data_IF_651868293185
#
_entry.id   IF_651868293185
#
_cell.length_a   1.000
_cell.length_b   1.000
_cell.length_c   1.000
_cell.angle_alpha   90.00
_cell.angle_beta   90.00
_cell.angle_gamma   90.00
#
_symmetry.space_group_name_H-M   'P 1'
#
loop_
_entity.id
_entity.type
_entity.pdbx_description
1 polymer ?
#
# COMPACT_ATOMS: atom_id res chain seq x y z
N UNK A 1 34.00 -10.47 20.95
CA UNK A 1 35.60 -10.53 21.04
C UNK A 1 35.67 -9.11 20.79
N UNK A 2 36.35 -8.26 21.39
CA UNK A 2 36.45 -6.85 21.26
C UNK A 2 37.00 -6.77 19.06
N UNK A 3 36.38 -5.78 18.54
CA UNK A 3 36.53 -5.44 17.49
C UNK A 3 36.86 -3.91 17.18
N UNK A 4 36.97 -3.30 17.98
CA UNK A 4 37.40 -2.04 17.85
C UNK A 4 38.87 -1.85 16.82
N UNK A 5 38.97 -0.60 16.39
CA UNK A 5 40.65 -0.41 15.89
C UNK A 5 42.16 -0.54 16.72
N UNK A 6 42.08 -0.64 18.05
CA UNK A 6 43.29 -0.42 19.14
C UNK A 6 42.99 -2.10 19.21
N UNK A 7 42.18 -2.86 19.42
CA UNK A 7 42.15 -4.50 19.66
C UNK A 7 42.43 -5.06 18.48
N UNK A 8 41.77 -4.85 17.20
CA UNK A 8 42.45 -5.26 16.07
C UNK A 8 44.07 -5.20 15.66
N UNK A 9 44.40 -3.87 15.91
CA UNK A 9 45.92 -3.79 15.59
C UNK A 9 46.76 -4.43 16.44
N UNK A 10 46.25 -4.18 18.07
CA UNK A 10 47.15 -5.07 19.07
C UNK A 10 47.00 -6.38 18.44
N UNK A 11 45.85 -7.05 17.98
CA UNK A 11 46.13 -8.91 17.46
C UNK A 11 47.01 -8.59 16.47
N UNK A 12 46.95 -7.66 15.12
CA UNK A 12 47.99 -7.94 14.32
C UNK A 12 49.14 -7.89 14.74
N UNK A 13 50.15 -6.80 15.20
CA UNK A 13 51.01 -6.42 15.90
C UNK A 13 51.49 -7.77 16.60
N UNK A 14 50.81 -8.90 17.33
CA UNK A 14 51.60 -9.87 18.35
C UNK A 14 51.76 -10.96 17.39
N UNK A 15 50.51 -11.25 16.26
CA UNK A 15 51.03 -11.90 15.04
C UNK A 15 52.45 -12.15 14.79
N UNK A 16 53.09 -10.40 14.87
CA UNK A 16 54.27 -10.39 13.30
C UNK A 16 55.81 -10.41 14.13
N UNK A 17 56.08 -12.30 14.51
CA UNK A 17 56.92 -12.35 14.89
C UNK A 17 58.37 -12.25 14.98
N UNK A 18 58.64 -11.83 13.65
CA UNK A 18 60.01 -10.59 13.03
C UNK A 18 60.20 -9.59 14.13
N UNK A 19 61.24 -8.75 14.61
CA UNK A 19 61.35 -7.30 15.37
C UNK A 19 61.42 -5.98 14.35
N UNK A 20 60.37 -6.25 12.98
CA UNK A 20 60.55 -4.94 12.48
C UNK A 20 59.77 -3.92 13.55
N UNK A 21 60.35 -2.86 13.68
CA UNK A 21 59.45 -1.87 14.68
C UNK A 21 58.06 -1.38 14.54
N UNK A 22 57.55 -1.92 15.31
CA UNK A 22 56.25 -1.94 15.55
C UNK A 22 55.32 -0.53 16.43
N UNK A 23 56.53 0.90 16.31
CA UNK A 23 55.95 2.11 16.91
C UNK A 23 55.58 2.79 16.01
N UNK A 24 54.66 3.74 16.31
CA UNK A 24 53.97 4.57 15.11
C UNK A 24 54.65 5.36 14.54
N UNK A 25 54.23 5.40 13.17
CA UNK A 25 55.35 5.86 12.16
C UNK A 25 56.48 5.03 11.47
N UNK A 26 56.25 4.00 12.39
CA UNK A 26 57.20 2.56 11.33
C UNK A 26 56.56 1.87 10.11
N UNK A 27 57.13 1.56 9.11
CA UNK A 27 56.83 1.05 8.15
C UNK A 27 55.50 -0.51 8.46
N UNK A 28 56.02 -0.85 9.15
CA UNK A 28 55.21 -1.85 9.99
C UNK A 28 53.62 -1.80 10.87
N UNK A 29 53.95 -0.62 11.12
CA UNK A 29 53.05 -0.05 11.96
C UNK A 29 51.92 0.56 10.75
N UNK A 30 52.26 1.45 9.82
CA UNK A 30 51.33 2.36 9.57
C UNK A 30 50.56 0.91 8.01
N UNK A 31 51.28 -0.10 8.12
CA UNK A 31 51.02 -1.07 7.27
C UNK A 31 50.04 -1.73 8.09
N UNK A 32 49.74 -1.92 9.04
CA UNK A 32 48.78 -2.88 9.75
C UNK A 32 47.82 -2.05 10.57
N UNK A 33 48.10 -0.68 10.79
CA UNK A 33 46.85 0.32 11.08
C UNK A 33 46.26 0.84 9.57
N UNK A 34 46.21 0.85 8.53
CA UNK A 34 45.47 0.51 7.69
C UNK A 34 44.36 -0.42 7.78
N UNK A 35 45.41 -1.74 7.68
CA UNK A 35 44.22 -3.15 7.69
C UNK A 35 43.55 -3.02 9.01
N UNK A 36 43.60 -2.76 10.05
CA UNK A 36 43.21 -2.45 11.00
C UNK A 36 42.02 -1.58 11.08
N UNK A 37 42.13 -0.75 10.73
CA UNK A 37 40.96 0.54 10.39
C UNK A 37 40.05 -0.26 9.31
N UNK A 38 40.46 -0.76 8.43
CA UNK A 38 39.28 -1.11 7.34
C UNK A 38 38.34 -2.87 7.77
N UNK A 39 39.32 -3.02 8.67
CA UNK A 39 38.85 -4.25 9.63
C UNK A 39 37.62 -4.05 10.79
N UNK A 40 37.95 -2.91 10.71
CA UNK A 40 36.97 -1.98 12.19
C UNK A 40 36.19 -1.56 11.75
N UNK A 41 36.20 -0.92 10.40
CA UNK A 41 35.17 -0.51 9.84
C UNK A 41 33.79 -1.66 9.29
N UNK A 42 34.24 -2.79 8.70
CA UNK A 42 33.80 -3.59 8.33
C UNK A 42 33.05 -4.40 9.28
N UNK A 43 33.81 -4.84 10.34
CA UNK A 43 33.16 -5.38 11.76
C UNK A 43 31.86 -4.05 12.35
N UNK A 44 32.21 -2.92 12.43
CA UNK A 44 31.67 -2.17 13.28
C UNK A 44 29.94 -1.84 12.31
N UNK A 45 30.31 -1.11 11.06
CA UNK A 45 29.53 -0.76 9.90
C UNK A 45 28.81 -2.11 8.90
N UNK A 46 29.53 -3.17 8.57
CA UNK A 46 28.97 -4.11 7.62
C UNK A 46 28.18 -5.14 8.13
N UNK A 47 29.16 -6.20 9.34
CA UNK A 47 28.15 -6.85 10.19
C UNK A 47 27.41 -6.80 10.60
N UNK A 48 27.01 -5.75 11.22
CA UNK A 48 25.93 -5.00 12.06
C UNK A 48 24.90 -4.79 10.77
N UNK A 49 25.09 -3.92 9.80
CA UNK A 49 24.08 -3.36 8.70
C UNK A 49 23.60 -4.97 8.48
N UNK A 50 24.39 -5.78 8.02
CA UNK A 50 23.98 -7.56 7.91
C UNK A 50 23.28 -7.62 8.44
N UNK A 51 23.40 -8.16 9.91
CA UNK A 51 22.36 -8.51 10.66
C UNK A 51 21.05 -7.73 11.19
N UNK A 52 21.39 -6.00 10.29
CA UNK A 52 20.07 -5.62 10.39
C UNK A 52 19.18 -5.85 8.89
N UNK A 53 19.74 -6.59 8.07
CA UNK A 53 19.14 -7.42 6.99
C UNK A 53 18.74 -8.16 6.40
N UNK A 54 18.98 -9.01 7.68
CA UNK A 54 18.53 -10.50 7.40
C UNK A 54 17.44 -10.81 8.32
N UNK A 55 17.01 -9.57 9.13
CA UNK A 55 15.52 -10.04 10.07
C UNK A 55 14.33 -8.68 9.85
N UNK A 56 13.59 -9.67 9.74
CA UNK A 56 11.89 -8.86 9.12
C UNK A 56 11.95 -7.62 9.73
N UNK A 57 12.09 -7.55 11.27
CA UNK A 57 11.91 -6.46 11.96
C UNK A 57 12.83 -5.10 11.75
N UNK A 58 13.97 -5.80 11.51
CA UNK A 58 14.95 -4.26 11.06
C UNK A 58 15.06 -4.49 9.34
N UNK A 59 14.77 -5.10 8.78
CA UNK A 59 15.26 -4.88 7.20
C UNK A 59 14.15 -4.01 6.58
N UNK A 60 14.35 -3.68 5.15
CA UNK A 60 14.31 -2.40 4.61
C UNK A 60 13.83 -2.39 3.28
N UNK A 61 13.10 -1.97 2.22
CA UNK A 61 13.33 -2.39 1.39
C UNK A 61 12.98 -3.31 0.42
N UNK A 62 14.47 -3.88 -0.42
CA UNK A 62 14.82 -5.13 -1.25
C UNK A 62 14.82 -6.23 -0.34
N UNK A 63 15.78 -5.92 1.11
CA UNK A 63 15.93 -6.95 1.81
C UNK A 63 14.82 -7.87 2.58
N UNK A 64 13.75 -6.83 3.06
CA UNK A 64 12.26 -7.41 3.89
C UNK A 64 11.69 -7.87 2.29
N UNK A 65 11.46 -7.22 1.19
CA UNK A 65 10.95 -8.04 0.10
C UNK A 65 11.39 -9.44 0.09
N UNK A 66 12.58 -9.54 0.23
CA UNK A 66 13.49 -11.12 -0.19
C UNK A 66 12.99 -12.00 0.97
N UNK A 67 13.37 -11.69 2.18
CA UNK A 67 12.87 -11.94 3.49
C UNK A 67 11.57 -12.61 3.80
N UNK A 68 10.11 -11.31 3.08
CA UNK A 68 9.13 -11.84 2.88
C UNK A 68 8.61 -12.91 1.81
N UNK A 69 8.89 -12.84 0.82
CA UNK A 69 9.02 -13.97 -0.20
C UNK A 69 9.86 -14.91 0.29
N UNK A 70 10.88 -15.18 0.35
CA UNK A 70 11.93 -16.59 0.39
C UNK A 70 11.23 -17.23 2.17
N UNK A 71 11.22 -16.60 2.97
CA UNK A 71 10.86 -17.37 4.13
C UNK A 71 9.54 -17.41 4.49
N UNK A 72 8.43 -16.34 4.13
CA UNK A 72 7.19 -16.30 4.11
C UNK A 72 6.45 -16.77 3.11
N UNK A 73 6.64 -17.02 1.77
CA UNK A 73 5.90 -16.94 0.89
C UNK A 73 4.90 -15.61 0.82
N UNK A 74 5.36 -14.92 0.72
CA UNK A 74 4.48 -13.13 1.06
C UNK A 74 5.48 -12.19 0.07
N UNK A 75 4.32 -11.77 -1.04
CA UNK A 75 4.96 -10.70 -1.15
C UNK A 75 4.30 -8.89 -1.17
N UNK A 76 4.90 -8.61 -1.28
CA UNK A 76 5.12 -7.11 -0.77
C UNK A 76 3.74 -6.19 -1.92
N UNK A 77 2.35 -5.84 -1.95
CA UNK A 77 1.39 -5.11 -2.83
C UNK A 77 2.15 -4.00 -3.62
N UNK A 78 2.32 -4.91 -5.28
CA UNK A 78 2.63 -3.40 -5.72
C UNK A 78 1.54 -2.32 -6.57
N UNK A 79 2.61 -0.96 -6.37
CA UNK A 79 1.53 0.04 -6.99
C UNK A 79 0.47 -0.43 -8.07
N UNK A 80 -0.76 -0.01 -8.10
CA UNK A 80 -1.47 -0.52 -9.66
C UNK A 80 -2.01 0.55 -10.28
N UNK A 81 -2.77 0.54 -11.52
CA UNK A 81 -3.38 1.41 -12.41
C UNK A 81 -4.31 1.91 -11.62
N UNK A 82 -5.03 3.21 -11.48
CA UNK A 82 -5.99 4.06 -11.64
C UNK A 82 -6.75 3.59 -12.69
N UNK A 83 -8.24 3.26 -12.39
CA UNK A 83 -8.81 3.25 -13.79
C UNK A 83 -10.46 4.17 -14.11
N UNK A 84 -10.56 4.26 -14.81
CA UNK A 84 -11.95 5.42 -15.17
C UNK A 84 -12.83 5.07 -16.53
N UNK A 85 -13.86 5.56 -15.68
CA UNK A 85 -15.23 5.17 -16.88
C UNK A 85 -15.54 6.90 -17.59
N UNK A 86 -15.02 7.01 -18.72
CA UNK A 86 -15.70 8.22 -19.58
C UNK A 86 -16.73 8.22 -20.35
N UNK A 87 -17.28 9.74 -20.15
CA UNK A 87 -18.12 9.81 -21.13
C UNK A 87 -17.49 10.74 -22.43
N UNK A 88 -17.66 10.22 -23.55
CA UNK A 88 -16.83 10.73 -24.67
C UNK A 88 -18.09 11.42 -25.37
N UNK A 89 -17.84 13.25 -26.39
CA UNK A 89 -19.08 12.96 -27.02
C UNK A 89 -18.61 13.49 -28.44
N UNK A 90 -19.37 13.15 -29.46
CA UNK A 90 -18.58 13.97 -30.41
C UNK A 90 -19.34 13.13 -31.65
N UNK A 91 -19.51 13.19 -33.03
CA UNK A 91 -20.09 13.23 -34.29
C UNK A 91 -20.27 11.72 -34.35
N UNK A 92 -21.66 11.35 -34.33
CA UNK A 92 -22.14 10.14 -34.49
C UNK A 92 -21.57 8.92 -35.64
N UNK A 93 -20.60 7.92 -35.03
CA UNK A 93 -19.95 7.27 -36.14
C UNK A 93 -18.38 7.38 -35.98
N UNK A 94 -17.83 8.36 -35.49
CA UNK A 94 -16.55 8.45 -35.24
C UNK A 94 -16.33 7.36 -33.97
N UNK A 95 -14.84 7.34 -34.74
CA UNK A 95 -13.83 5.89 -34.16
C UNK A 95 -13.39 6.89 -32.48
N UNK A 96 -12.84 6.35 -31.79
CA UNK A 96 -12.50 6.65 -30.39
C UNK A 96 -11.47 5.05 -30.52
N UNK A 97 -9.93 5.01 -30.69
CA UNK A 97 -9.06 4.25 -31.11
C UNK A 97 -8.14 4.19 -29.46
N UNK A 98 -8.25 3.15 -29.58
CA UNK A 98 -7.21 2.83 -27.80
C UNK A 98 -5.62 3.41 -27.80
N UNK A 99 -5.43 3.79 -26.73
CA UNK A 99 -3.66 4.46 -26.71
C UNK A 99 -4.61 6.21 -27.03
N UNK A 100 -5.88 6.53 -27.27
CA UNK A 100 -5.99 8.06 -26.95
C UNK A 100 -6.00 8.82 -25.43
N UNK A 101 -5.52 9.64 -25.44
CA UNK A 101 -4.92 10.57 -24.38
C UNK A 101 -6.03 11.29 -23.68
N UNK A 102 -6.58 11.09 -22.60
CA UNK A 102 -7.44 11.88 -21.81
C UNK A 102 -6.44 12.88 -20.34
N UNK A 103 -6.28 14.12 -20.65
CA UNK A 103 -5.54 14.58 -19.24
C UNK A 103 -6.66 15.70 -18.74
N UNK A 104 -6.40 15.90 -17.35
CA UNK A 104 -7.27 16.76 -16.31
C UNK A 104 -6.01 17.81 -16.63
N UNK A 105 -7.37 19.05 -16.54
CA UNK A 105 -6.82 20.58 -16.70
C UNK A 105 -6.42 21.05 -15.23
N UNK A 106 -6.50 20.43 -14.29
CA UNK A 106 -6.60 21.06 -12.84
C UNK A 106 -5.26 20.22 -12.39
N UNK A 107 -4.46 19.34 -12.85
CA UNK A 107 -3.70 18.30 -12.17
C UNK A 107 -2.91 17.66 -12.69
N UNK A 108 -2.77 17.89 -14.28
CA UNK A 108 -1.59 16.93 -15.51
C UNK A 108 -1.74 15.44 -15.19
N UNK A 109 -2.69 15.23 -14.68
CA UNK A 109 -3.16 13.72 -14.56
C UNK A 109 -3.49 13.08 -15.74
N UNK A 110 -2.89 12.24 -16.43
CA UNK A 110 -3.33 11.92 -18.20
C UNK A 110 -3.59 9.96 -17.72
N UNK A 111 -4.54 10.18 -18.37
CA UNK A 111 -5.69 8.67 -18.79
C UNK A 111 -5.41 8.42 -20.33
N UNK A 112 -5.40 7.08 -20.65
CA UNK A 112 -5.32 6.54 -21.69
C UNK A 112 -6.32 5.24 -22.06
N UNK A 113 -6.97 5.74 -22.96
CA UNK A 113 -7.86 5.06 -23.49
C UNK A 113 -7.88 3.52 -23.78
N UNK A 114 -8.46 2.30 -23.36
CA UNK A 114 -8.42 1.37 -23.05
C UNK A 114 -9.24 0.43 -24.84
N UNK A 115 -8.95 0.36 -25.33
CA UNK A 115 -9.54 -0.55 -26.63
C UNK A 115 -10.57 0.69 -27.35
N UNK A 116 -10.96 -0.11 -28.05
CA UNK A 116 -11.89 0.64 -29.27
C UNK A 116 -13.26 1.31 -29.36
N UNK A 117 -13.83 2.30 -29.48
CA UNK A 117 -15.49 2.39 -29.43
C UNK A 117 -15.80 3.15 -30.42
N UNK A 118 -16.72 2.93 -30.45
CA UNK A 118 -17.56 4.19 -31.61
C UNK A 118 -18.68 4.91 -30.99
N UNK A 119 -18.79 5.95 -31.31
CA UNK A 119 -19.93 7.24 -30.99
C UNK A 119 -20.93 6.36 -31.78
N UNK A 120 -22.23 6.44 -30.76
CA UNK A 120 -23.34 6.37 -31.27
C UNK A 120 -24.00 7.37 -31.26
N UNK A 121 -25.32 6.70 -31.58
CA UNK A 121 -26.22 7.48 -32.67
C UNK A 121 -27.17 9.03 -31.38
N UNK A 122 -26.81 8.25 -30.25
CA UNK A 122 -26.45 9.28 -29.36
C UNK A 122 -26.01 10.91 -29.15
N UNK A 123 -24.69 10.83 -29.75
CA UNK A 123 -23.46 11.12 -29.53
C UNK A 123 -22.62 11.28 -28.67
N UNK A 124 -22.60 9.88 -27.76
CA UNK A 124 -21.75 9.90 -27.06
C UNK A 124 -21.17 8.16 -26.54
N UNK A 125 -20.40 7.98 -25.91
CA UNK A 125 -19.43 6.88 -25.91
C UNK A 125 -18.99 6.94 -24.56
N UNK A 126 -19.21 5.50 -24.55
CA UNK A 126 -18.56 5.18 -22.54
C UNK A 126 -17.55 4.22 -22.70
N UNK A 127 -16.40 4.86 -22.39
CA UNK A 127 -15.12 4.48 -22.47
C UNK A 127 -14.35 3.95 -21.15
N UNK A 128 -13.28 3.20 -21.18
CA UNK A 128 -12.68 2.75 -20.09
C UNK A 128 -11.44 3.53 -20.67
N UNK A 129 -10.76 3.79 -19.60
CA UNK A 129 -9.55 4.58 -19.95
C UNK A 129 -8.64 4.07 -18.68
N UNK A 130 -7.52 4.11 -18.70
CA UNK A 130 -6.39 3.47 -17.47
C UNK A 130 -4.91 4.57 -17.20
N UNK A 131 -4.87 5.35 -16.08
CA UNK A 131 -4.15 6.34 -15.97
C UNK A 131 -2.77 5.81 -16.49
N UNK A 132 -1.83 7.00 -16.56
CA UNK A 132 -0.13 6.63 -17.04
C UNK A 132 0.40 6.69 -16.31
N UNK A 133 0.21 6.27 -15.35
CA UNK A 133 1.02 5.76 -13.96
C UNK A 133 0.49 5.25 -12.91
N UNK A 134 1.15 4.61 -11.98
CA UNK A 134 0.42 3.95 -10.92
C UNK A 134 0.31 4.49 -9.63
N UNK A 135 -0.69 4.35 -8.55
CA UNK A 135 -0.66 4.89 -7.50
C UNK A 135 -1.79 5.70 -7.20
N UNK A 136 -1.92 6.04 -6.11
CA UNK A 136 -3.19 6.88 -5.40
C UNK A 136 -3.14 8.39 -6.30
N UNK A 137 -2.11 9.05 -6.35
CA UNK A 137 -2.35 9.87 -6.86
C UNK A 137 -2.80 10.44 -8.35
N UNK A 138 -3.24 9.41 -9.03
CA UNK A 138 -4.03 9.39 -10.43
C UNK A 138 -5.43 9.46 -10.27
N UNK A 139 -6.06 9.87 -9.11
CA UNK A 139 -7.41 9.82 -8.83
C UNK A 139 -7.84 11.13 -9.14
N UNK A 140 -9.09 10.64 -10.18
CA UNK A 140 -10.17 11.62 -10.47
C UNK A 140 -11.54 11.39 -10.04
N UNK A 141 -11.93 12.69 -9.73
CA UNK A 141 -13.35 12.90 -9.31
C UNK A 141 -14.40 13.01 -9.94
N UNK A 142 -16.08 12.98 -9.85
CA UNK A 142 -16.85 13.83 -10.64
C UNK A 142 -16.75 15.21 -10.67
N UNK A 143 -17.04 15.32 -11.78
CA UNK A 143 -17.10 16.68 -12.28
C UNK A 143 -15.37 17.50 -12.23
N UNK A 144 -14.32 16.74 -12.49
CA UNK A 144 -13.11 17.17 -12.91
C UNK A 144 -13.02 17.72 -14.31
N UNK A 145 -12.43 18.56 -15.12
CA UNK A 145 -11.75 19.20 -15.93
C UNK A 145 -11.33 18.71 -16.76
N UNK A 146 -11.71 18.01 -17.52
CA UNK A 146 -11.24 17.43 -18.73
C UNK A 146 -10.96 17.61 -19.99
N UNK A 147 -9.73 16.90 -20.77
CA UNK A 147 -9.43 17.67 -22.35
C UNK A 147 -8.75 16.36 -23.22
N UNK A 148 -8.84 16.62 -24.23
CA UNK A 148 -8.02 15.57 -24.65
C UNK A 148 -6.15 15.99 -24.89
N UNK A 149 -5.87 14.68 -24.65
CA UNK A 149 -4.31 15.28 -24.78
C UNK A 149 -3.98 15.74 -26.30
N UNK A 150 -4.60 15.23 -27.34
CA UNK A 150 -4.21 16.23 -28.64
C UNK A 150 -5.85 16.13 -29.21
N UNK A 151 -5.61 16.81 -30.65
CA UNK A 151 -6.76 17.44 -30.79
C UNK A 151 -7.46 16.71 -31.58
N UNK A 152 -8.78 15.95 -31.14
CA UNK A 152 -9.47 14.58 -32.48
C UNK A 152 -10.60 15.53 -32.97
N UNK A 153 -10.25 15.35 -34.54
CA UNK A 153 -11.73 15.73 -35.34
C UNK A 153 -12.97 15.34 -34.66
N UNK A 154 -14.10 15.80 -34.72
CA UNK A 154 -15.38 14.84 -34.74
C UNK A 154 -15.25 14.48 -33.20
N UNK A 155 -14.13 14.27 -32.06
CA UNK A 155 -14.44 14.66 -30.71
C UNK A 155 -14.48 15.95 -30.33
N UNK A 156 -15.49 16.30 -29.02
CA UNK A 156 -15.85 17.67 -28.70
C UNK A 156 -15.26 17.95 -27.03
N UNK A 157 -16.06 16.72 -26.35
CA UNK A 157 -15.56 16.84 -24.95
C UNK A 157 -15.50 15.52 -24.31
N UNK A 158 -15.07 15.38 -22.67
CA UNK A 158 -14.89 14.42 -22.05
C UNK A 158 -15.22 14.71 -21.10
N UNK A 159 -16.48 13.96 -20.33
CA UNK A 159 -16.34 14.03 -19.07
C UNK A 159 -16.68 12.59 -17.99
N UNK A 160 -16.32 12.80 -16.55
CA UNK A 160 -16.12 11.73 -15.54
C UNK A 160 -17.22 11.75 -14.59
N UNK A 161 -18.09 10.64 -14.71
CA UNK A 161 -19.27 11.08 -13.96
C UNK A 161 -19.10 10.17 -12.22
N UNK A 162 -18.11 9.09 -12.18
CA UNK A 162 -18.15 8.06 -11.25
C UNK A 162 -16.65 8.55 -10.66
N UNK A 163 -16.07 8.85 -9.56
CA UNK A 163 -14.73 8.40 -9.44
C UNK A 163 -13.24 7.52 -9.81
N UNK A 164 -12.57 7.41 -10.37
CA UNK A 164 -11.69 6.88 -11.18
C UNK A 164 -11.41 5.61 -9.68
N UNK A 165 -10.81 5.08 -9.85
CA UNK A 165 -10.58 3.68 -8.89
C UNK A 165 -9.52 2.70 -9.34
N UNK A 166 -8.96 1.88 -8.29
CA UNK A 166 -7.87 1.06 -8.60
C UNK A 166 -6.43 1.40 -8.29
N UNK A 167 -6.51 2.74 -8.44
CA UNK A 167 -4.93 3.29 -8.25
C UNK A 167 -5.01 2.78 -6.93
N UNK A 168 -3.27 2.29 -6.22
CA UNK A 168 -2.90 1.69 -4.91
C UNK A 168 -1.50 2.34 -5.12
N UNK A 169 -1.26 3.02 -3.69
CA UNK A 169 0.66 3.28 -4.01
C UNK A 169 1.09 1.84 -3.19
N UNK A 170 2.24 1.26 -3.60
CA UNK A 170 3.52 0.45 -3.12
C UNK A 170 3.35 0.21 -1.91
N UNK A 171 2.90 -0.88 -1.15
CA UNK A 171 2.82 -1.20 -0.04
C UNK A 171 4.45 -0.84 0.74
N UNK A 172 4.06 0.14 2.22
CA UNK A 172 5.65 0.35 2.92
C UNK A 172 5.80 -0.33 3.02
N UNK A 173 6.86 -0.28 4.33
CA UNK A 173 7.86 -1.44 4.67
C UNK A 173 7.08 -1.63 6.44
N UNK A 174 6.29 -1.26 6.74
CA UNK A 174 5.55 -1.14 7.83
C UNK A 174 4.59 -2.06 7.96
N UNK A 175 3.39 -1.31 6.99
CA UNK A 175 2.32 -2.69 6.21
C UNK A 175 2.53 -3.71 5.95
N UNK A 176 3.52 -3.64 5.10
CA UNK A 176 4.65 -5.10 4.83
C UNK A 176 4.64 -6.16 5.70
N UNK A 177 5.48 -5.39 6.90
CA UNK A 177 6.12 -6.21 8.18
C UNK A 177 5.16 -6.88 8.82
N UNK A 178 4.06 -6.17 9.02
CA UNK A 178 2.86 -6.11 9.97
C UNK A 178 2.01 -7.55 9.17
N UNK A 179 2.21 -7.35 7.98
CA UNK A 179 1.49 -8.57 7.55
C UNK A 179 1.95 -9.71 7.29
N UNK A 180 4.05 -9.79 7.58
CA UNK A 180 4.46 -10.82 7.53
C UNK A 180 4.28 -11.42 8.91
N UNK A 181 3.95 -10.80 10.14
CA UNK A 181 3.71 -11.29 11.35
C UNK A 181 2.57 -11.31 11.66
N UNK A 182 1.66 -11.11 11.30
CA UNK A 182 0.16 -11.85 10.81
C UNK A 182 -0.02 -12.93 10.31
N UNK A 183 1.13 -12.94 9.17
CA UNK A 183 0.61 -14.81 9.17
C UNK A 183 1.53 -15.54 9.74
N UNK A 184 3.00 -15.11 10.32
CA UNK A 184 3.69 -15.80 11.14
C UNK A 184 2.75 -16.42 12.42
N UNK A 185 2.24 -15.02 13.09
CA UNK A 185 1.30 -15.55 14.46
C UNK A 185 -0.06 -16.46 13.82
N UNK A 186 -0.70 -16.90 12.83
CA UNK A 186 -1.62 -17.60 12.53
C UNK A 186 -1.16 -18.53 12.15
N UNK A 187 -1.49 -20.09 12.41
CA UNK A 187 -1.34 -20.74 11.72
C UNK A 187 -2.30 -20.94 10.18
N UNK A 188 -1.69 -20.99 9.52
CA UNK A 188 -2.52 -20.55 8.17
C UNK A 188 -2.79 -22.23 7.72
N UNK A 189 -3.49 -22.41 8.48
CA UNK A 189 -4.46 -24.19 7.57
C UNK A 189 -5.12 -23.38 5.88
N UNK A 190 -5.07 -24.68 5.25
CA UNK A 190 -5.96 -24.12 3.87
C UNK A 190 -7.65 -24.55 4.25
N UNK A 191 -8.25 -22.99 3.78
CA UNK A 191 -9.77 -23.09 4.40
C UNK A 191 -9.68 -22.55 5.52
N UNK A 192 -9.21 -22.40 6.50
CA UNK A 192 -9.67 -22.23 7.82
C UNK A 192 -10.05 -20.36 7.90
N UNK A 193 -10.08 -19.86 8.46
CA UNK A 193 -10.31 -18.47 8.98
C UNK A 193 -9.11 -17.56 8.57
N UNK A 194 -8.18 -17.73 9.42
CA UNK A 194 -6.51 -17.14 8.78
C UNK A 194 -6.55 -17.50 7.34
N UNK A 195 -6.41 -18.41 6.78
CA UNK A 195 -6.75 -18.58 5.35
C UNK A 195 -7.30 -17.33 4.29
N UNK A 196 -8.53 -17.53 4.75
CA UNK A 196 -9.18 -16.18 4.19
C UNK A 196 -9.18 -15.28 4.47
N UNK A 197 -8.57 -14.41 5.36
CA UNK A 197 -8.05 -13.00 5.97
C UNK A 197 -7.24 -12.89 4.92
N UNK A 198 -6.07 -13.89 5.33
CA UNK A 198 -5.25 -13.60 3.92
C UNK A 198 -5.02 -13.28 2.70
N UNK A 199 -5.69 -14.58 2.32
CA UNK A 199 -5.97 -14.06 0.83
C UNK A 199 -7.01 -12.95 0.76
N UNK A 200 -8.01 -12.49 0.86
CA UNK A 200 -8.47 -11.21 1.21
C UNK A 200 -7.65 -10.18 1.09
N UNK A 201 -6.54 -9.86 2.22
CA UNK A 201 -5.61 -9.01 2.60
C UNK A 201 -4.70 -8.99 1.25
N UNK A 202 -4.37 -10.03 0.20
CA UNK A 202 -3.41 -9.88 -0.72
C UNK A 202 -3.59 -9.49 -1.79
N UNK A 203 -5.04 -9.19 -1.86
CA UNK A 203 -5.39 -8.19 -3.11
C UNK A 203 -5.40 -6.72 -2.61
N UNK A 204 -4.57 -5.97 -3.13
CA UNK A 204 -4.37 -4.46 -3.45
C UNK A 204 -5.38 -3.55 -2.99
N UNK A 205 -5.91 -2.83 -1.91
CA UNK A 205 -6.47 -2.12 -1.67
C UNK A 205 -7.78 -2.89 -0.73
N UNK A 206 -7.13 -3.94 -0.33
CA UNK A 206 -8.25 -3.91 1.05
C UNK A 206 -7.29 -3.91 2.60
N UNK A 207 -8.06 -2.96 3.42
CA UNK A 207 -7.28 -2.59 4.52
C UNK A 207 -8.18 -3.82 5.37
N UNK A 208 -8.68 -3.49 5.66
CA UNK A 208 -10.00 -4.84 6.83
C UNK A 208 -10.34 -6.10 6.46
N UNK A 209 -10.27 -6.93 7.00
CA UNK A 209 -10.88 -8.24 6.85
C UNK A 209 -11.64 -8.91 7.80
N UNK A 210 -12.68 -8.69 7.74
CA UNK A 210 -13.88 -10.03 9.18
C UNK A 210 -14.17 -11.14 8.35
N UNK A 211 -13.89 -12.23 8.64
CA UNK A 211 -14.24 -13.71 8.21
C UNK A 211 -15.36 -14.58 9.05
N UNK A 212 -16.31 -14.56 8.95
CA UNK A 212 -17.85 -15.60 9.34
C UNK A 212 -17.95 -16.80 8.58
N UNK A 213 -17.69 -18.03 9.53
CA UNK A 213 -17.90 -18.94 9.25
C UNK A 213 -18.86 -19.25 9.94
N UNK A 214 -19.88 -20.35 8.64
CA UNK A 214 -21.14 -20.65 8.89
C UNK A 214 -22.11 -19.79 8.71
N UNK A 215 -21.57 -18.55 7.89
CA UNK A 215 -22.46 -17.18 8.07
C UNK A 215 -24.14 -17.75 7.65
N UNK A 216 -24.47 -18.53 6.74
CA UNK A 216 -25.44 -18.78 5.66
C UNK A 216 -26.02 -20.26 6.23
N UNK A 217 -25.26 -20.90 7.08
CA UNK A 217 -25.51 -22.52 7.66
C UNK A 217 -23.88 -23.31 7.10
N UNK A 218 -24.22 -24.55 7.19
CA UNK A 218 -22.97 -25.07 7.12
C UNK A 218 -22.28 -25.18 5.91
N UNK A 219 -20.99 -25.41 5.67
CA UNK A 219 -20.39 -24.93 3.97
C UNK A 219 -20.27 -23.57 3.43
N UNK A 220 -20.87 -22.46 4.41
CA UNK A 220 -20.82 -21.28 4.13
C UNK A 220 -19.48 -20.58 4.91
N UNK A 221 -19.33 -19.65 3.71
CA UNK A 221 -18.27 -18.75 4.77
C UNK A 221 -18.66 -17.00 4.20
N UNK A 222 -18.56 -16.04 4.50
CA UNK A 222 -19.07 -14.83 4.36
C UNK A 222 -17.79 -13.93 4.58
N UNK A 223 -16.89 -13.20 3.59
CA UNK A 223 -15.82 -12.52 3.76
C UNK A 223 -15.97 -10.94 3.87
N UNK A 224 -16.11 -10.21 4.61
CA UNK A 224 -16.75 -8.83 5.06
C UNK A 224 -15.32 -8.08 4.73
N UNK A 225 -15.18 -7.06 3.72
CA UNK A 225 -13.81 -5.95 3.50
C UNK A 225 -14.19 -4.82 3.58
N UNK A 226 -13.07 -4.31 4.02
CA UNK A 226 -13.04 -2.59 4.31
C UNK A 226 -11.91 -2.45 3.06
N UNK A 227 -12.04 -1.28 2.64
CA UNK A 227 -10.94 -0.61 1.42
C UNK A 227 -10.10 0.30 2.10
N UNK A 228 -8.76 0.53 1.34
CA UNK A 228 -8.29 1.62 2.03
C UNK A 228 -8.56 3.03 2.34
N UNK A 229 -8.19 3.79 3.50
CA UNK A 229 -8.66 4.75 4.29
C UNK A 229 -10.06 4.48 5.18
N UNK A 230 -10.31 3.63 5.75
CA UNK A 230 -11.42 3.08 6.41
C UNK A 230 -12.78 3.49 5.37
N UNK A 231 -12.31 3.21 3.96
CA UNK A 231 -13.36 3.08 2.62
C UNK A 231 -14.05 2.13 2.76
N UNK A 232 -15.82 2.43 1.88
CA UNK A 232 -16.66 1.04 1.35
C UNK A 232 -15.73 0.60 0.47
N UNK A 233 -15.78 -0.92 0.47
CA UNK A 233 -15.39 -1.70 -0.96
C UNK A 233 -16.08 -1.35 -1.79
N UNK A 234 -15.54 -1.15 -2.83
CA UNK A 234 -16.94 -0.93 -4.35
C UNK A 234 -17.17 -2.52 -4.51
N UNK A 235 -17.55 -2.69 -5.84
CA UNK A 235 -17.82 -3.39 -6.62
C UNK A 235 -16.43 -4.53 -7.07
N UNK A 236 -15.66 -3.43 -7.86
CA UNK A 236 -14.48 -3.45 -8.16
C UNK A 236 -13.61 -4.73 -7.68
N UNK A 237 -13.41 -3.78 -6.20
CA UNK A 237 -12.53 -4.85 -5.33
C UNK A 237 -13.24 -6.02 -4.97
N UNK A 238 -14.42 -5.68 -4.69
CA UNK A 238 -15.32 -7.16 -3.90
C UNK A 238 -14.77 -8.05 -4.93
N UNK A 239 -15.31 -7.85 -6.14
CA UNK A 239 -15.08 -8.58 -7.45
C UNK A 239 -13.50 -9.39 -7.26
N UNK A 240 -12.85 -8.54 -7.25
CA UNK A 240 -11.33 -9.39 -7.54
C UNK A 240 -11.05 -9.80 -6.41
N UNK A 241 -11.25 -9.60 -5.04
CA UNK A 241 -10.95 -10.56 -3.67
C UNK A 241 -11.99 -12.19 -3.97
N UNK A 242 -13.40 -12.00 -4.47
CA UNK A 242 -14.02 -12.93 -4.44
C UNK A 242 -13.20 -13.75 -6.08
N UNK A 243 -12.60 -13.53 -6.98
CA UNK A 243 -11.87 -14.22 -8.14
C UNK A 243 -10.59 -14.83 -7.77
N UNK A 244 -10.13 -14.29 -6.60
CA UNK A 244 -8.93 -15.02 -5.72
C UNK A 244 -9.37 -15.83 -4.62
N UNK A 245 -10.28 -15.61 -3.84
CA UNK A 245 -10.55 -16.67 -2.99
C UNK A 245 -11.14 -18.14 -3.72
N UNK A 246 -12.12 -17.67 -4.75
CA UNK A 246 -12.74 -18.68 -6.04
C UNK A 246 -11.60 -19.71 -6.34
N UNK A 247 -10.71 -19.09 -6.97
CA UNK A 247 -9.63 -19.66 -7.52
C UNK A 247 -8.57 -20.99 -6.42
N UNK A 248 -8.90 -20.44 -5.09
CA UNK A 248 -7.97 -21.06 -4.69
C UNK A 248 -8.94 -21.97 -3.04
N UNK A 249 -9.85 -21.49 -3.24
CA UNK A 249 -10.98 -22.14 -2.11
C UNK A 249 -11.15 -23.69 -2.00
N UNK A 250 -11.29 -23.61 -1.03
CA UNK A 250 -11.85 -25.69 -0.76
C UNK A 250 -12.68 -25.96 -1.49
N UNK A 251 -12.62 -27.26 -2.41
CA UNK A 251 -14.01 -27.45 -2.72
C UNK A 251 -15.11 -27.73 -1.92
N UNK A 252 -16.62 -27.65 -2.48
CA UNK A 252 -17.72 -27.26 -1.75
C UNK A 252 -18.08 -25.92 -0.82
N UNK A 253 -17.45 -24.97 -0.20
CA UNK A 253 -17.12 -23.95 0.19
C UNK A 253 -18.15 -23.08 -0.34
N UNK A 254 -19.12 -22.63 0.02
CA UNK A 254 -19.71 -21.41 -0.53
C UNK A 254 -19.75 -19.94 0.35
N UNK A 255 -18.53 -19.21 -0.18
CA UNK A 255 -18.02 -18.06 -0.08
C UNK A 255 -18.74 -16.96 -0.54
N UNK A 256 -19.18 -15.80 0.17
CA UNK A 256 -19.59 -14.41 -0.41
C UNK A 256 -18.57 -13.54 0.36
N UNK A 257 -18.27 -12.44 -0.65
CA UNK A 257 -17.61 -11.40 -0.30
C UNK A 257 -18.44 -9.88 -0.60
N UNK A 258 -18.41 -9.75 0.98
CA UNK A 258 -19.43 -8.55 1.17
C UNK A 258 -18.50 -6.98 1.56
N UNK A 259 -19.12 -5.50 1.11
CA UNK A 259 -18.87 -4.74 1.42
C UNK A 259 -18.82 -4.29 3.30
N UNK A 260 -18.53 -4.25 4.04
CA UNK A 260 -18.60 -3.33 5.52
C UNK A 260 -19.85 -2.79 4.74
N UNK A 261 -20.56 -2.99 6.23
CA UNK A 261 -21.28 -1.20 6.11
C UNK A 261 -21.34 -0.50 6.97
N UNK A 262 -21.36 0.74 6.59
CA UNK A 262 -21.15 2.12 7.34
C UNK A 262 -22.13 1.92 8.60
N UNK A 263 -21.46 3.38 9.34
CA UNK A 263 -22.02 3.93 10.42
C UNK A 263 -22.14 4.89 10.35
N UNK A 264 -22.93 6.18 10.12
CA UNK A 264 -22.40 7.22 10.49
C UNK A 264 -22.47 7.98 11.36
N UNK A 265 -21.06 8.49 11.55
CA UNK A 265 -20.93 9.33 13.19
C UNK A 265 -21.13 11.01 12.77
N UNK A 266 -22.33 11.59 13.34
CA UNK A 266 -22.09 13.17 13.17
C UNK A 266 -21.30 13.82 14.32
N UNK A 267 -20.46 14.08 13.88
CA UNK A 267 -19.66 14.97 15.49
C UNK A 267 -19.51 16.92 15.34
N UNK A 268 -20.42 17.57 16.45
CA UNK A 268 -20.57 18.78 16.42
C UNK A 268 -19.55 18.99 17.25
N UNK A 269 -18.39 19.71 17.51
CA UNK A 269 -18.11 20.15 17.56
C UNK A 269 -17.57 21.89 18.00
N UNK A 270 -17.42 22.99 18.94
CA UNK A 270 -17.15 23.94 18.73
C UNK A 270 -15.95 24.50 19.30
N UNK A 271 -15.45 25.49 18.64
CA UNK A 271 -13.37 25.16 18.88
C UNK A 271 -13.34 26.25 18.77
N UNK A 272 -12.51 26.96 20.00
CA UNK A 272 -12.53 27.86 20.55
C UNK A 272 -10.80 28.67 20.33
N UNK A 273 -10.26 29.34 19.02
CA UNK A 273 -9.22 29.28 18.42
C UNK A 273 -8.85 30.81 19.29
N UNK A 274 -7.32 31.01 19.20
CA UNK A 274 -6.89 32.84 19.59
C UNK A 274 -6.54 33.49 18.43
N UNK A 275 -6.54 33.00 17.10
CA UNK A 275 -6.41 33.82 15.83
C UNK A 275 -6.99 32.69 15.16
N UNK A 276 -7.87 33.65 14.05
CA UNK A 276 -8.62 32.70 13.29
C UNK A 276 -7.47 32.44 11.58
N UNK A 277 -6.56 32.86 11.68
CA UNK A 277 -5.40 32.54 10.56
C UNK A 277 -5.06 31.40 11.07
N UNK A 278 -5.32 30.39 11.86
CA UNK A 278 -5.12 29.18 12.17
C UNK A 278 -6.46 27.61 11.83
N UNK A 279 -7.43 28.45 11.38
CA UNK A 279 -8.47 27.91 11.91
C UNK A 279 -8.45 26.66 10.81
N UNK A 280 -8.00 26.59 9.79
CA UNK A 280 -8.04 25.63 8.58
C UNK A 280 -6.82 24.55 9.32
N UNK A 281 -5.66 24.87 9.53
CA UNK A 281 -4.89 23.71 9.82
C UNK A 281 -5.76 23.44 11.43
N UNK A 282 -6.24 24.06 12.41
CA UNK A 282 -7.13 23.12 13.43
C UNK A 282 -8.14 22.68 13.00
N UNK A 283 -8.88 22.60 11.85
CA UNK A 283 -9.76 21.94 11.42
C UNK A 283 -9.17 20.76 10.53
N UNK A 284 -7.98 20.69 9.89
CA UNK A 284 -7.39 19.84 9.20
C UNK A 284 -6.56 18.67 10.09
N UNK A 285 -5.93 19.23 11.08
CA UNK A 285 -5.66 18.43 12.24
C UNK A 285 -6.21 17.57 13.04
N UNK A 286 -7.96 18.41 13.44
CA UNK A 286 -9.08 17.51 14.37
C UNK A 286 -9.15 16.79 13.19
N UNK A 287 -9.63 17.01 11.82
CA UNK A 287 -10.08 15.41 10.76
C UNK A 287 -8.78 14.67 10.92
N UNK A 288 -8.01 14.66 10.72
CA UNK A 288 -6.45 13.54 10.63
C UNK A 288 -6.76 12.88 12.10
N UNK A 289 -7.11 13.57 13.47
CA UNK A 289 -6.88 13.06 14.95
C UNK A 289 -8.32 11.85 14.79
N UNK A 290 -9.31 12.26 14.43
CA UNK A 290 -10.41 11.61 14.05
C UNK A 290 -9.89 10.23 13.43
N UNK A 291 -9.92 10.57 12.14
CA UNK A 291 -9.79 9.80 11.09
C UNK A 291 -8.58 8.29 11.83
N UNK A 292 -7.43 9.29 12.15
CA UNK A 292 -6.34 8.02 12.95
C UNK A 292 -7.42 6.90 14.09
N UNK A 293 -7.99 7.73 15.10
CA UNK A 293 -9.02 7.16 15.98
C UNK A 293 -9.77 5.73 15.05
N UNK A 294 -10.38 6.41 14.10
CA UNK A 294 -11.54 5.43 13.55
C UNK A 294 -10.77 4.46 12.50
N UNK A 295 -9.86 4.49 12.06
CA UNK A 295 -8.87 3.84 11.85
C UNK A 295 -8.46 2.47 12.69
N UNK A 296 -7.86 2.89 14.16
CA UNK A 296 -7.60 2.21 15.49
C UNK A 296 -8.91 0.82 15.78
N UNK A 297 -10.38 1.76 15.30
CA UNK A 297 -11.14 0.70 16.01
C UNK A 297 -11.14 -0.91 15.48
N UNK A 298 -10.87 -1.32 15.97
CA UNK A 298 -10.78 -3.36 15.44
C UNK A 298 -12.17 -3.30 15.03
N UNK A 299 -12.15 -3.75 13.83
CA UNK A 299 -13.00 -4.36 13.02
C UNK A 299 -13.87 -6.07 13.14
N UNK A 300 -12.81 -6.53 13.77
CA UNK A 300 -12.64 -7.95 13.82
C UNK A 300 -13.39 -8.53 14.85
N UNK A 301 -13.67 -7.86 16.09
CA UNK A 301 -13.74 -8.15 17.28
C UNK A 301 -15.64 -8.79 17.50
N UNK A 302 -15.72 -9.49 18.36
CA UNK A 302 -17.01 -10.16 18.61
C UNK A 302 -18.20 -8.83 19.44
N UNK A 303 -17.21 -7.98 19.82
CA UNK A 303 -17.50 -6.94 20.77
C UNK A 303 -18.18 -5.94 20.06
N UNK A 304 -18.79 -5.33 20.87
CA UNK A 304 -19.68 -3.96 20.34
C UNK A 304 -19.14 -2.72 20.27
N UNK A 305 -18.21 -2.52 19.13
CA UNK A 305 -17.69 -0.87 19.54
C UNK A 305 -18.51 -0.19 19.75
N UNK A 306 -17.46 0.73 21.04
CA UNK A 306 -18.32 1.68 21.44
C UNK A 306 -17.00 2.91 21.05
N UNK A 307 -17.98 4.34 20.39
CA UNK A 307 -17.20 5.24 19.81
C UNK A 307 -17.02 5.70 21.35
N UNK A 308 -15.92 6.46 22.02
CA UNK A 308 -15.74 7.20 23.17
C UNK A 308 -15.51 8.05 22.81
N UNK A 309 -16.78 8.99 23.84
CA UNK A 309 -16.73 10.78 23.43
C UNK A 309 -15.18 11.16 24.03
N UNK A 310 -15.03 10.68 25.34
CA UNK A 310 -13.59 11.25 25.87
C UNK A 310 -12.12 11.08 24.88
N UNK A 311 -11.99 9.83 24.39
CA UNK A 311 -11.16 9.76 23.32
C UNK A 311 -11.23 10.83 21.83
N UNK A 312 -12.33 11.30 21.52
CA UNK A 312 -12.66 12.16 20.66
C UNK A 312 -12.13 13.84 21.16
N UNK A 313 -12.17 13.90 22.40
CA UNK A 313 -11.72 15.14 23.34
C UNK A 313 -10.50 15.05 23.66
N UNK A 314 -10.05 14.30 24.05
CA UNK A 314 -8.12 14.53 24.29
C UNK A 314 -7.59 14.16 22.93
#
# INVERSE_FOLDING_TARGET
MDNSYNAILYRLKEKIQNPASKIEGSFTYDNLSSVANELAKFYSYDVTTLLDRIHVDTATGEDLDKLGKFEHNIQRLEATYEEATFKIFGDTGKAINDGMGIKSEDTEIVFYIKGDYIIGTSGIATVTGIAAGKGSGYRLYPGAKLKFVERYIGLTRVEIDTASSGGYDRENDESYRKRIHEAEANIVGYGNIAWYKMTAKSVAGVDKVKVIDIARGPGTVDVIIVAEGNNVANEALIKKVKDVIESNRLAGADVQVKAANTYPININATIRIKDETYLEDVKTSFKKALNTYFSDLDFDTSLKQRVSYAKILN
#
